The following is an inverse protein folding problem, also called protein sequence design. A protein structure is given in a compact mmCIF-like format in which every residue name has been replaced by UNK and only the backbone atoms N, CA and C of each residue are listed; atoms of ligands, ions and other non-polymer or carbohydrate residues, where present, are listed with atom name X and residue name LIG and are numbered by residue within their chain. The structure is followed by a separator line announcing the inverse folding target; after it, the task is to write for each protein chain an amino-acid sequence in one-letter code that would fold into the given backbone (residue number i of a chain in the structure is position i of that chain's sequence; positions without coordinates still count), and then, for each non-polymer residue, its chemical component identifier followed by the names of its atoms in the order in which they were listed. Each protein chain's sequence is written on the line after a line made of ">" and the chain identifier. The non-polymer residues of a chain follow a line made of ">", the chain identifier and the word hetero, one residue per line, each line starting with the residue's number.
data_IF_645646400586
#
_entry.id   IF_645646400586
#
_cell.length_a   1.000
_cell.length_b   1.000
_cell.length_c   1.000
_cell.angle_alpha   90.00
_cell.angle_beta   90.00
_cell.angle_gamma   90.00
#
_symmetry.space_group_name_H-M   'P 1'
#
loop_
_entity.id
_entity.type
_entity.pdbx_description
1 polymer ?
#
# COMPACT_ATOMS: atom_id res chain seq x y z
N UNK A 1 -11.20 -7.02 2.77
CA UNK A 1 -11.36 -6.98 1.30
C UNK A 1 -12.83 -8.41 1.36
N UNK A 2 -12.88 -8.02 0.00
CA UNK A 2 -14.19 -9.08 -0.36
C UNK A 2 -13.98 -9.94 -2.00
N UNK A 3 -14.78 -10.52 -2.20
CA UNK A 3 -15.20 -10.34 -4.04
C UNK A 3 -16.20 -9.34 -4.50
N UNK A 4 -16.93 -9.24 -3.45
CA UNK A 4 -17.95 -8.21 -3.71
C UNK A 4 -17.08 -6.94 -4.54
N UNK A 5 -15.83 -6.67 -4.28
CA UNK A 5 -15.02 -5.42 -4.50
C UNK A 5 -14.45 -5.66 -5.94
N UNK A 6 -14.69 -7.05 -6.78
CA UNK A 6 -13.97 -7.24 -7.48
C UNK A 6 -14.41 -6.35 -9.36
N UNK A 7 -15.98 -5.90 -9.18
CA UNK A 7 -16.16 -5.38 -10.60
C UNK A 7 -15.53 -3.92 -9.96
N UNK A 8 -15.75 -2.84 -8.93
CA UNK A 8 -15.34 -1.92 -8.38
C UNK A 8 -13.80 -1.84 -9.00
N UNK A 9 -12.69 -2.64 -8.30
CA UNK A 9 -11.75 -2.43 -8.80
C UNK A 9 -11.01 -2.73 -9.90
N UNK A 10 -11.74 -3.61 -10.64
CA UNK A 10 -11.52 -4.33 -12.22
C UNK A 10 -11.86 -2.75 -12.83
N UNK A 11 -12.88 -1.70 -12.60
CA UNK A 11 -13.23 -0.58 -13.34
C UNK A 11 -11.79 0.04 -13.06
N UNK A 12 -12.10 0.50 -11.55
CA UNK A 12 -10.82 1.49 -11.11
C UNK A 12 -9.09 1.29 -11.48
N UNK A 13 -9.14 0.10 -11.83
CA UNK A 13 -7.49 -0.11 -12.41
C UNK A 13 -7.65 -0.08 -14.34
N UNK A 14 -8.90 -0.52 -14.70
CA UNK A 14 -8.67 -0.11 -16.19
C UNK A 14 -8.69 1.09 -16.88
N UNK A 15 -8.89 2.18 -15.44
CA UNK A 15 -8.80 3.55 -15.90
C UNK A 15 -7.18 3.94 -16.36
N UNK A 16 -6.46 4.47 -17.34
CA UNK A 16 -5.07 4.61 -17.76
C UNK A 16 -4.18 3.35 -17.60
N UNK A 17 -4.93 2.48 -17.73
CA UNK A 17 -3.81 1.05 -18.13
C UNK A 17 -2.68 0.84 -16.85
N UNK A 18 -3.34 1.19 -15.64
CA UNK A 18 -2.27 1.44 -13.99
C UNK A 18 -1.58 -0.31 -14.37
N UNK A 19 -2.33 -1.34 -14.62
CA UNK A 19 -1.65 -2.63 -14.64
C UNK A 19 -0.50 -3.16 -16.03
N UNK A 20 -0.10 -2.24 -16.16
CA UNK A 20 0.88 -2.11 -17.76
C UNK A 20 1.85 -1.56 -17.16
N UNK A 21 2.10 -0.86 -16.05
CA UNK A 21 3.39 -0.20 -15.47
C UNK A 21 4.25 -1.08 -14.88
N UNK A 22 5.29 -1.10 -15.45
CA UNK A 22 6.11 -2.22 -15.70
C UNK A 22 7.15 -2.49 -14.48
N UNK A 23 7.22 -1.41 -13.44
CA UNK A 23 7.84 -1.29 -12.26
C UNK A 23 6.91 -1.91 -11.39
N UNK A 24 6.07 -1.83 -11.09
CA UNK A 24 4.82 -2.64 -10.15
C UNK A 24 4.23 -3.72 -10.90
N UNK A 25 3.50 -4.36 -9.85
CA UNK A 25 2.30 -5.62 -10.05
C UNK A 25 1.24 -5.46 -9.73
N UNK A 26 0.47 -4.93 -10.92
CA UNK A 26 -1.27 -4.77 -10.18
C UNK A 26 -1.56 -5.65 -11.29
N UNK A 27 -3.04 -5.91 -10.15
CA UNK A 27 -3.77 -7.35 -11.58
C UNK A 27 -4.20 -6.39 -12.72
N UNK A 28 -4.52 -7.00 -13.44
CA UNK A 28 -5.15 -6.52 -15.37
C UNK A 28 -6.28 -6.83 -14.80
N UNK A 29 -7.12 -5.66 -15.53
CA UNK A 29 -9.18 -5.57 -14.95
C UNK A 29 -9.66 -7.28 -15.15
N UNK A 30 -9.32 -8.53 -15.37
CA UNK A 30 -9.87 -9.60 -15.59
C UNK A 30 -8.97 -10.76 -14.87
N UNK A 31 -7.68 -10.29 -14.16
CA UNK A 31 -6.96 -10.70 -12.87
C UNK A 31 -7.44 -10.55 -11.40
N UNK A 32 -8.08 -9.13 -11.75
CA UNK A 32 -8.43 -8.49 -9.96
C UNK A 32 -9.45 -10.14 -9.39
N UNK A 33 -10.47 -10.46 -9.83
CA UNK A 33 -11.27 -11.62 -9.01
C UNK A 33 -10.28 -13.01 -8.61
N UNK A 34 -9.55 -13.35 -9.12
CA UNK A 34 -8.32 -13.80 -9.10
C UNK A 34 -6.78 -13.20 -7.83
N UNK A 35 -7.08 -12.26 -7.95
CA UNK A 35 -5.78 -11.69 -7.34
C UNK A 35 -6.49 -11.17 -5.59
N UNK A 36 -8.02 -11.11 -5.50
CA UNK A 36 -8.60 -11.04 -4.23
C UNK A 36 -8.40 -12.66 -3.88
N UNK A 37 -8.32 -13.23 -4.00
CA UNK A 37 -8.61 -14.90 -4.17
C UNK A 37 -7.61 -15.34 -3.43
N UNK A 38 -6.52 -14.75 -3.94
CA UNK A 38 -5.24 -15.19 -3.68
C UNK A 38 -4.84 -14.45 -2.47
N UNK A 39 -5.26 -13.13 -2.03
CA UNK A 39 -4.74 -12.33 -0.93
C UNK A 39 -6.00 -12.68 -0.07
N UNK A 40 -7.10 -13.35 0.00
CA UNK A 40 -8.13 -13.61 1.02
C UNK A 40 -7.22 -14.95 1.73
N UNK A 41 -6.83 -16.01 0.68
CA UNK A 41 -6.20 -17.31 0.65
C UNK A 41 -4.78 -16.99 1.61
N UNK A 42 -4.19 -15.90 1.04
CA UNK A 42 -2.95 -15.63 2.32
C UNK A 42 -3.21 -15.26 3.98
N UNK A 43 -4.23 -14.06 3.88
CA UNK A 43 -5.41 -13.81 5.22
C UNK A 43 -5.64 -15.49 5.85
N UNK A 44 -6.00 -15.93 5.26
CA UNK A 44 -6.48 -17.30 5.82
C UNK A 44 -5.36 -18.22 6.44
N UNK A 45 -4.01 -18.22 6.16
CA UNK A 45 -2.40 -18.52 6.32
C UNK A 45 -1.61 -17.63 7.08
N UNK A 46 -2.32 -16.27 7.69
CA UNK A 46 -1.67 -15.64 8.05
C UNK A 46 -0.83 -14.62 8.16
N UNK A 47 -0.67 -14.55 6.84
CA UNK A 47 1.16 -14.56 5.60
C UNK A 47 0.45 -12.40 5.14
N UNK A 48 -0.94 -12.37 5.20
CA UNK A 48 -1.31 -11.35 5.09
C UNK A 48 -2.34 -10.27 5.77
N UNK A 49 -2.69 -9.49 5.46
CA UNK A 49 -4.24 -8.80 6.06
C UNK A 49 -4.19 -7.86 4.73
N UNK A 50 -4.85 -8.24 3.75
CA UNK A 50 -5.66 -7.10 2.51
C UNK A 50 -6.79 -5.94 2.79
N UNK A 51 -6.65 -4.94 2.62
CA UNK A 51 -7.89 -4.34 2.51
C UNK A 51 -8.41 -3.70 0.88
N UNK A 52 -9.78 -3.48 0.80
CA UNK A 52 -9.84 -2.48 -0.38
C UNK A 52 -9.86 -1.21 0.38
N UNK A 53 -9.53 0.08 -0.57
CA UNK A 53 -10.09 1.18 -0.19
C UNK A 53 -11.13 1.47 -0.70
N UNK A 54 -12.38 1.96 0.17
CA UNK A 54 -13.57 3.12 0.14
C UNK A 54 -13.57 3.72 0.31
N UNK A 55 -13.82 5.10 -0.61
CA UNK A 55 -14.10 6.20 -0.09
C UNK A 55 -15.11 6.17 0.70
N UNK A 56 -16.11 7.00 1.49
CA UNK A 56 -17.12 6.78 2.72
C UNK A 56 -18.34 7.61 1.37
N UNK A 57 -17.52 8.47 0.87
CA UNK A 57 -18.43 9.24 -0.17
C UNK A 57 -19.10 8.43 -1.52
N UNK A 58 -18.70 7.38 -2.41
CA UNK A 58 -18.94 6.65 -2.96
C UNK A 58 -19.20 5.39 -3.11
N UNK A 59 -19.04 4.85 -1.55
CA UNK A 59 -18.55 3.66 -0.97
C UNK A 59 -18.41 2.47 -2.38
N UNK A 60 -17.73 2.47 -3.39
CA UNK A 60 -17.08 2.03 -4.04
C UNK A 60 -15.61 1.38 -3.99
N UNK A 61 -15.02 0.91 -4.63
CA UNK A 61 -13.95 0.20 -3.95
C UNK A 61 -12.67 0.80 -5.50
N UNK A 62 -11.73 1.95 -4.74
CA UNK A 62 -10.88 2.64 -6.08
C UNK A 62 -9.82 2.35 -5.66
N UNK A 63 -9.27 0.69 -4.85
CA UNK A 63 -7.74 0.41 -4.89
C UNK A 63 -7.76 -0.52 -3.72
N UNK A 64 -6.62 -0.83 -3.93
CA UNK A 64 -6.52 -2.23 -2.73
C UNK A 64 -5.09 -1.68 -1.63
N UNK A 65 -4.99 -2.21 -0.90
CA UNK A 65 -3.44 -2.17 0.37
C UNK A 65 -3.37 -3.25 1.21
N UNK A 66 -2.70 -3.50 1.84
CA UNK A 66 -1.82 -4.99 2.13
C UNK A 66 -1.23 -4.80 3.40
N UNK A 67 -1.26 -5.41 4.68
CA UNK A 67 -0.27 -5.72 5.82
C UNK A 67 0.28 -6.52 4.91
N UNK A 68 1.50 -6.95 5.13
CA UNK A 68 2.87 -8.40 4.54
C UNK A 68 4.09 -8.28 5.56
N UNK A 69 5.00 -9.19 5.03
CA UNK A 69 6.04 -9.63 6.26
C UNK A 69 5.50 -9.20 7.33
N UNK A 70 4.73 -9.80 7.80
CA UNK A 70 4.03 -9.56 9.57
C UNK A 70 5.27 -10.46 10.21
N UNK A 71 5.81 -9.74 10.82
CA UNK A 71 6.89 -10.39 12.04
C UNK A 71 6.31 -10.06 13.37
N UNK A 72 5.64 -10.66 13.74
CA UNK A 72 4.57 -10.52 15.00
C UNK A 72 5.63 -10.58 16.06
N UNK A 73 6.54 -11.32 16.57
CA UNK A 73 7.82 -11.65 17.62
C UNK A 73 8.59 -10.26 17.24
N UNK A 74 9.09 -9.75 16.44
CA UNK A 74 9.42 -7.87 16.54
C UNK A 74 8.86 -7.25 16.49
N UNK A 75 7.37 -7.72 16.41
CA UNK A 75 6.72 -6.17 16.49
C UNK A 75 6.71 -5.46 15.17
N UNK A 76 6.78 -5.90 13.87
CA UNK A 76 7.23 -5.33 12.53
C UNK A 76 6.07 -5.97 11.54
N UNK A 77 5.40 -5.00 10.61
CA UNK A 77 4.95 -5.15 9.42
C UNK A 77 5.32 -4.20 8.45
N UNK A 78 5.05 -4.60 7.12
CA UNK A 78 5.13 -4.07 6.02
C UNK A 78 3.32 -3.46 5.24
N UNK A 79 3.84 -2.21 4.86
CA UNK A 79 2.41 -1.81 4.59
C UNK A 79 2.41 -1.81 2.70
N UNK A 80 2.27 -3.15 2.06
CA UNK A 80 2.55 -2.90 0.65
C UNK A 80 1.63 -3.39 -0.13
N UNK A 81 2.12 -3.66 -1.54
CA UNK A 81 1.01 -4.07 -2.56
C UNK A 81 -0.01 -3.15 -2.66
N UNK A 82 0.29 -1.86 -2.72
CA UNK A 82 -0.97 -0.68 -2.63
C UNK A 82 -0.80 -0.37 -3.86
N UNK A 83 -2.15 0.00 -4.57
CA UNK A 83 -2.40 0.88 -6.06
C UNK A 83 -3.61 1.27 -5.40
N UNK A 84 -4.23 2.54 -6.15
CA UNK A 84 -5.11 3.31 -6.04
C UNK A 84 -5.46 3.80 -7.92
N UNK A 85 -6.67 3.64 -8.23
CA UNK A 85 -6.82 4.31 -9.29
C UNK A 85 -6.95 5.65 -9.78
N UNK A 86 -6.35 5.71 -11.13
CA UNK A 86 -6.17 6.94 -11.75
C UNK A 86 -7.13 7.99 -11.08
N UNK A 87 -8.60 7.99 -11.08
CA UNK A 87 -9.94 9.09 -10.82
C UNK A 87 -9.22 9.36 -9.41
N UNK A 88 -9.05 8.12 -8.69
CA UNK A 88 -8.74 8.75 -6.62
C UNK A 88 -7.37 8.89 -6.56
N UNK A 89 -6.21 8.55 -7.31
CA UNK A 89 -5.01 9.36 -7.12
C UNK A 89 -4.80 11.19 -6.56
N UNK A 90 -4.48 11.56 -5.97
CA UNK A 90 -4.08 12.96 -5.42
C UNK A 90 -5.76 13.10 -4.73
N UNK A 91 -6.58 12.75 -4.55
CA UNK A 91 -7.75 12.82 -3.65
C UNK A 91 -7.69 12.93 -2.35
N UNK A 92 -6.21 12.81 -1.54
CA UNK A 92 -6.51 12.44 -0.17
C UNK A 92 -6.72 11.35 0.14
N UNK A 93 -7.48 10.13 -0.63
CA UNK A 93 -8.02 9.06 -0.08
C UNK A 93 -6.68 7.71 0.20
N UNK A 94 -5.49 8.06 -0.35
CA UNK A 94 -4.36 7.22 -0.60
C UNK A 94 -3.68 8.13 1.28
N UNK A 95 -3.33 9.15 1.71
CA UNK A 95 -2.92 9.61 3.11
C UNK A 95 -4.31 9.14 4.06
N UNK A 96 -5.20 9.15 4.03
CA UNK A 96 -6.89 8.68 4.73
C UNK A 96 -6.08 7.22 4.73
N UNK A 97 -6.40 6.76 3.78
CA UNK A 97 -5.83 5.11 4.25
C UNK A 97 -4.64 4.57 4.82
N UNK A 98 -3.73 5.71 4.38
CA UNK A 98 -2.64 5.15 5.24
C UNK A 98 -2.34 5.34 7.00
N UNK A 99 -3.36 6.89 6.90
CA UNK A 99 -3.04 6.93 8.41
C UNK A 99 -4.37 5.73 9.69
N UNK A 100 -5.47 5.79 8.71
CA UNK A 100 -6.07 4.30 9.14
C UNK A 100 -5.23 2.87 9.31
N UNK A 101 -4.34 2.62 8.49
CA UNK A 101 -3.47 1.40 8.55
C UNK A 101 -2.27 2.19 9.81
N UNK A 102 -1.40 3.08 9.86
CA UNK A 102 -0.72 3.34 10.28
C UNK A 102 -0.94 3.75 11.94
N UNK A 103 -2.22 4.29 12.26
CA UNK A 103 -2.62 3.93 13.98
C UNK A 103 -3.22 2.62 14.18
N UNK A 104 -3.41 1.70 13.61
CA UNK A 104 -3.89 0.33 13.85
C UNK A 104 -2.46 0.04 14.10
N UNK A 105 -1.17 -0.06 13.34
CA UNK A 105 -0.36 -0.91 13.64
C UNK A 105 0.54 -0.17 14.56
N UNK A 106 0.56 0.92 14.80
CA UNK A 106 1.10 1.22 16.17
C UNK A 106 0.57 1.55 17.04
N UNK A 107 -0.76 1.68 17.01
CA UNK A 107 -1.94 1.87 18.60
C UNK A 107 -2.38 0.90 18.51
N UNK A 108 -3.13 0.11 17.86
CA UNK A 108 -4.10 -1.53 18.45
C UNK A 108 -2.62 -2.43 18.17
N UNK A 109 -1.39 -2.74 17.16
CA UNK A 109 -0.82 -3.80 17.41
C UNK A 109 0.75 -3.70 17.78
N UNK A 110 0.92 -2.47 18.18
CA UNK A 110 2.10 -1.70 19.44
C UNK A 110 3.07 -2.22 18.82
N UNK A 111 3.47 -1.90 16.89
CA UNK A 111 4.71 -2.34 16.09
C UNK A 111 5.33 -1.00 16.69
N UNK A 112 6.98 -1.35 16.26
CA UNK A 112 8.07 -0.80 16.70
C UNK A 112 8.13 0.07 15.43
N UNK A 113 8.17 -0.53 14.42
CA UNK A 113 8.30 -0.06 12.91
C UNK A 113 7.46 -0.14 12.25
N UNK A 114 7.02 -0.07 10.86
CA UNK A 114 5.95 -0.39 9.76
C UNK A 114 7.30 0.69 8.28
N UNK A 115 7.10 -0.75 7.75
CA UNK A 115 8.07 -0.63 6.38
C UNK A 115 7.09 -0.69 5.23
N UNK A 116 7.68 0.16 4.28
CA UNK A 116 7.41 0.37 2.91
C UNK A 116 8.47 0.29 1.98
N UNK A 117 8.09 -0.66 0.73
CA UNK A 117 8.78 -1.40 -0.05
C UNK A 117 8.54 -0.69 -1.72
N UNK A 118 9.26 -0.01 -2.45
CA UNK A 118 8.88 -0.15 -3.67
C UNK A 118 10.07 -0.06 -4.64
N UNK A 119 10.03 -0.03 -6.11
CA UNK A 119 11.32 -0.50 -7.18
C UNK A 119 11.90 1.11 -6.94
N UNK A 120 13.28 1.02 -6.89
CA UNK A 120 13.96 2.04 -7.32
C UNK A 120 13.38 3.22 -8.74
N UNK A 121 12.82 3.02 -9.79
CA UNK A 121 12.19 3.73 -10.65
C UNK A 121 10.68 4.34 -10.92
N UNK A 122 10.20 3.33 -9.31
CA UNK A 122 8.75 3.86 -9.33
C UNK A 122 9.10 5.23 -8.15
N UNK A 123 9.36 6.59 -8.92
CA UNK A 123 9.34 7.76 -8.50
C UNK A 123 8.23 8.34 -7.10
N UNK A 124 7.29 8.57 -7.85
CA UNK A 124 5.84 8.34 -7.26
C UNK A 124 5.82 7.80 -6.29
N UNK A 125 5.70 6.60 -6.28
CA UNK A 125 5.70 5.92 -4.63
C UNK A 125 6.77 6.33 -3.73
N UNK A 126 7.75 6.58 -4.10
CA UNK A 126 8.75 6.88 -3.58
C UNK A 126 8.54 8.49 -2.78
N UNK A 127 8.26 9.25 -3.52
CA UNK A 127 7.53 10.79 -3.16
C UNK A 127 6.24 10.47 -2.20
N UNK A 128 5.00 9.54 -2.35
CA UNK A 128 4.68 9.47 -1.56
C UNK A 128 4.34 8.84 -0.23
N UNK A 129 5.67 8.14 -0.29
CA UNK A 129 6.23 6.79 1.05
C UNK A 129 7.21 8.23 1.94
N UNK A 130 7.67 9.23 1.27
CA UNK A 130 8.18 9.73 2.03
C UNK A 130 7.49 10.98 2.57
N UNK A 131 6.35 11.38 2.09
CA UNK A 131 5.02 12.30 2.26
C UNK A 131 4.48 11.95 3.65
N UNK A 132 4.76 10.45 3.84
CA UNK A 132 3.85 10.02 5.06
C UNK A 132 4.94 10.11 6.47
N UNK A 133 6.18 10.78 6.35
CA UNK A 133 7.21 10.59 7.30
C UNK A 133 8.30 9.85 7.39
N UNK A 134 7.61 9.07 6.42
CA UNK A 134 8.76 7.86 6.35
C UNK A 134 10.12 8.10 6.02
N UNK A 135 11.12 7.41 6.59
CA UNK A 135 12.49 7.54 6.27
C UNK A 135 12.96 6.69 5.48
N UNK A 136 14.11 6.45 4.35
CA UNK A 136 14.62 5.82 3.85
C UNK A 136 16.00 5.34 4.47
N UNK A 137 15.93 3.86 4.67
CA UNK A 137 16.70 2.72 5.47
C UNK A 137 17.58 1.99 4.99
N UNK A 138 17.36 2.41 3.28
CA UNK A 138 18.31 1.61 2.21
C UNK A 138 17.85 1.67 0.91
N UNK A 139 18.97 0.66 -0.25
CA UNK A 139 18.72 0.01 -1.10
C UNK A 139 18.63 -1.21 -1.17
N UNK A 140 18.03 -2.25 -1.50
CA UNK A 140 18.27 -3.78 -1.90
C UNK A 140 18.83 -3.43 -3.48
N UNK A 141 20.16 -3.97 -4.24
CA UNK A 141 20.67 -3.73 -5.04
C UNK A 141 20.37 -5.02 -5.66
N UNK A 142 19.53 -5.70 -7.17
CA UNK A 142 19.43 -6.73 -7.23
C UNK A 142 18.60 -7.88 -6.56
N UNK A 143 17.80 -7.06 -6.27
CA UNK A 143 16.76 -7.85 -4.92
C UNK A 143 15.68 -8.85 -5.18
N UNK A 144 15.30 -8.50 -6.35
CA UNK A 144 14.75 -9.44 -7.05
C UNK A 144 14.55 -9.76 -8.45
N UNK A 145 14.22 -11.19 -9.37
CA UNK A 145 13.95 -11.09 -10.91
C UNK A 145 12.92 -10.92 -10.99
N UNK A 146 12.63 -10.75 -12.00
CA UNK A 146 10.71 -9.95 -12.33
C UNK A 146 10.93 -11.39 -13.73
N UNK A 147 9.96 -11.31 -13.97
CA UNK A 147 8.71 -12.60 -14.63
C UNK A 147 9.72 -12.37 -16.19
N UNK A 148 9.99 -11.08 -16.31
CA UNK A 148 10.90 -10.66 -18.23
C UNK A 148 11.91 -10.55 -17.96
N UNK A 149 12.98 -11.54 -16.64
CA UNK A 149 14.41 -11.31 -16.10
C UNK A 149 14.87 -9.88 -15.73
N UNK A 150 14.24 -9.00 -15.64
CA UNK A 150 15.10 -7.70 -15.45
C UNK A 150 15.43 -8.14 -14.30
N UNK A 151 15.95 -6.84 -13.42
CA UNK A 151 16.74 -7.06 -12.16
C UNK A 151 15.94 -5.87 -11.34
N UNK A 152 15.54 -6.10 -10.10
CA UNK A 152 14.67 -5.50 -9.56
C UNK A 152 15.31 -4.77 -8.04
N UNK A 153 16.26 -2.79 -8.29
CA UNK A 153 16.66 -2.64 -6.72
C UNK A 153 15.49 -2.36 -5.97
N UNK A 154 15.09 -2.18 -4.63
CA UNK A 154 14.03 -2.07 -3.74
C UNK A 154 14.45 -1.01 -2.94
N UNK A 155 13.76 0.14 -3.11
CA UNK A 155 14.21 0.59 -1.82
C UNK A 155 13.11 0.59 -0.62
N UNK A 156 13.95 0.88 0.45
CA UNK A 156 13.17 0.25 1.52
C UNK A 156 12.87 1.53 2.72
N UNK A 157 11.64 1.96 2.86
CA UNK A 157 11.48 2.98 4.24
C UNK A 157 10.84 2.20 5.27
N UNK A 158 10.75 3.25 6.19
CA UNK A 158 10.15 2.99 7.60
C UNK A 158 10.25 4.09 8.23
N UNK A 159 8.69 4.12 9.20
CA UNK A 159 8.87 5.02 10.35
C UNK A 159 8.48 4.16 11.94
N UNK A 160 9.04 4.41 12.39
CA UNK A 160 9.70 4.06 13.45
C UNK A 160 8.19 4.50 15.02
N UNK A 161 8.48 3.70 15.86
CA UNK A 161 7.24 3.84 17.24
C UNK A 161 7.43 5.38 17.55
N UNK A 162 8.64 5.57 17.96
CA UNK A 162 8.90 7.27 18.71
C UNK A 162 8.74 8.41 17.36
N UNK A 163 8.67 8.16 15.83
CA UNK A 163 8.28 9.13 15.09
C UNK A 163 7.00 9.55 14.74
N UNK A 164 6.14 8.18 14.61
CA UNK A 164 4.62 8.02 14.91
C UNK A 164 4.13 9.15 15.18
N UNK A 165 4.34 9.77 16.31
CA UNK A 165 3.28 11.04 16.53
C UNK A 165 3.28 12.36 15.79
N UNK A 166 4.44 12.54 15.71
CA UNK A 166 5.24 13.54 14.59
C UNK A 166 4.55 12.96 13.01
N UNK A 167 4.35 11.79 12.38
CA UNK A 167 3.81 11.32 11.41
C UNK A 167 2.28 11.73 11.28
N UNK A 168 1.57 11.35 12.23
CA UNK A 168 -0.02 11.12 12.82
C UNK A 168 -0.28 12.92 12.21
N UNK A 169 0.56 13.38 13.29
CA UNK A 169 -0.01 14.99 13.14
C UNK A 169 0.10 15.42 11.96
N UNK A 170 1.15 15.49 11.44
CA UNK A 170 1.95 15.89 9.64
C UNK A 170 0.01 15.65 8.83
N UNK A 171 0.26 13.90 9.10
CA UNK A 171 -0.93 13.46 7.90
C UNK A 171 -2.24 14.25 8.24
N UNK A 172 -3.08 14.06 9.72
CA UNK A 172 -4.08 14.50 10.29
C UNK A 172 -4.31 16.04 9.46
N UNK A 173 -3.10 16.98 9.67
CA UNK A 173 -3.22 18.39 8.90
C UNK A 173 -3.23 18.48 7.34
N UNK A 174 -2.39 18.03 7.07
CA UNK A 174 -2.40 17.35 5.27
C UNK A 174 -3.73 16.92 5.30
N UNK A 175 -4.58 16.12 5.87
CA UNK A 175 -5.62 15.79 4.88
C UNK A 175 -6.77 16.93 5.20
N UNK A 176 -7.09 17.62 6.47
CA UNK A 176 -7.74 18.51 6.95
C UNK A 176 -7.81 19.87 5.99
N UNK A 177 -6.65 20.25 5.59
CA UNK A 177 -6.27 21.35 4.39
C UNK A 177 -6.89 21.03 3.21
N UNK A 178 -7.47 19.61 2.93
CA UNK A 178 -7.99 18.92 1.57
C UNK A 178 -9.76 18.61 1.84
N UNK A 179 -10.01 18.77 3.14
CA UNK A 179 -11.81 18.78 3.54
C UNK A 179 -12.37 20.33 3.04
#
# INVERSE_FOLDING_TARGET
>A
MALSHAADLAEAVAVDDLWRTWYTRIPAPDAVPAEIERRLAAQRSGTMAPWAIVPVSTGRAVGMTTYMNIDAPNRRLEIGSTWIGAAAQSTGVNPAAKLLLLTRAFEDLDCIAVEFRTHWHNHQSRAAIARLGAKQDGVLRNHSVWADGSLRDTVVFSIIDREWPAARTALEQRLRRRA
#
